data_IF_530093527471
#
_entry.id   IF_530093527471
#
_cell.length_a   1.000
_cell.length_b   1.000
_cell.length_c   1.000
_cell.angle_alpha   90.00
_cell.angle_beta   90.00
_cell.angle_gamma   90.00
#
_symmetry.space_group_name_H-M   'P 1'
#
loop_
_entity.id
_entity.type
_entity.pdbx_description
1 polymer ?
#
# COMPACT_ATOMS: atom_id res chain seq x y z
N UNK A 1 -24.29 -10.46 -3.17
CA UNK A 1 -22.94 -10.70 -3.15
C UNK A 1 -22.01 -10.54 -4.27
N UNK A 2 -21.46 -9.22 -4.09
CA UNK A 2 -20.86 -8.79 -5.38
C UNK A 2 -19.85 -9.95 -5.95
N UNK A 3 -19.29 -10.50 -6.81
CA UNK A 3 -18.46 -11.04 -7.14
C UNK A 3 -17.00 -10.36 -7.12
N UNK A 4 -16.27 -10.30 -6.27
CA UNK A 4 -14.78 -10.01 -6.60
C UNK A 4 -14.45 -10.57 -7.18
N UNK A 5 -13.93 -10.25 -8.48
CA UNK A 5 -13.25 -11.05 -9.49
C UNK A 5 -11.58 -10.64 -9.49
N UNK A 6 -11.23 -10.86 -8.38
CA UNK A 6 -9.57 -10.74 -8.14
C UNK A 6 -9.08 -11.75 -8.66
N UNK A 7 -8.04 -11.23 -9.61
CA UNK A 7 -7.66 -12.34 -10.59
C UNK A 7 -5.92 -11.97 -10.41
N UNK A 8 -5.39 -12.99 -10.40
CA UNK A 8 -3.80 -13.43 -10.09
C UNK A 8 -3.53 -14.45 -11.21
N UNK A 9 -2.08 -13.40 -12.00
CA UNK A 9 -1.81 -13.64 -13.32
C UNK A 9 -0.23 -13.92 -13.13
N UNK A 10 0.22 -14.86 -13.37
CA UNK A 10 1.52 -15.33 -13.53
C UNK A 10 2.28 -15.63 -14.68
N UNK A 11 3.08 -15.05 -15.53
CA UNK A 11 3.84 -14.49 -16.94
C UNK A 11 5.41 -14.02 -16.92
N UNK A 12 5.97 -14.64 -17.71
CA UNK A 12 7.55 -13.98 -17.59
C UNK A 12 8.17 -14.07 -16.01
N UNK A 13 7.70 -15.00 -15.34
CA UNK A 13 8.44 -15.13 -13.73
C UNK A 13 7.79 -14.06 -12.66
N UNK A 14 6.89 -13.19 -13.64
CA UNK A 14 6.36 -12.24 -12.79
C UNK A 14 5.00 -12.69 -12.00
N UNK A 15 4.69 -12.16 -11.04
CA UNK A 15 3.00 -12.35 -10.50
C UNK A 15 2.17 -11.03 -10.27
N UNK A 16 0.81 -10.96 -10.98
CA UNK A 16 0.48 -9.40 -10.74
C UNK A 16 -1.29 -10.17 -10.29
N UNK A 17 -1.40 -9.11 -8.98
CA UNK A 17 -2.57 -9.16 -8.11
C UNK A 17 -3.54 -7.88 -8.88
N UNK A 18 -4.70 -8.34 -9.23
CA UNK A 18 -5.64 -7.05 -9.65
C UNK A 18 -7.19 -7.85 -8.84
N UNK A 19 -7.53 -6.33 -8.05
CA UNK A 19 -8.71 -6.44 -7.29
C UNK A 19 -9.33 -5.22 -7.72
N UNK A 20 -10.85 -5.23 -7.74
CA UNK A 20 -11.80 -4.72 -8.24
C UNK A 20 -12.96 -4.74 -7.01
N UNK A 21 -13.23 -3.28 -6.05
CA UNK A 21 -14.02 -2.93 -5.59
C UNK A 21 -15.13 -1.77 -5.61
N UNK A 22 -16.33 -1.89 -5.54
CA UNK A 22 -17.19 -0.55 -5.70
C UNK A 22 -17.58 -0.32 -3.89
N UNK A 23 -16.91 0.87 -3.97
CA UNK A 23 -17.48 1.37 -2.38
C UNK A 23 -18.25 2.82 -2.89
N UNK A 24 -18.95 2.79 -1.92
CA UNK A 24 -20.46 3.78 -1.93
C UNK A 24 -19.95 5.00 -0.88
N UNK A 25 -19.09 5.16 -1.98
CA UNK A 25 -17.70 6.59 -1.09
C UNK A 25 -17.52 7.35 -2.61
N UNK A 26 -17.13 8.73 -2.36
CA UNK A 26 -16.59 9.28 -3.64
C UNK A 26 -15.15 9.44 -3.42
N UNK A 27 -14.64 9.43 -4.54
CA UNK A 27 -13.04 9.03 -4.57
C UNK A 27 -12.35 10.13 -3.48
N UNK A 28 -12.41 11.40 -3.01
CA UNK A 28 -12.17 11.69 -2.32
C UNK A 28 -11.61 11.32 -1.19
N UNK A 29 -12.88 10.73 -0.60
CA UNK A 29 -12.85 10.12 0.63
C UNK A 29 -12.11 8.91 0.42
N UNK A 30 -12.06 8.11 -0.56
CA UNK A 30 -11.58 6.82 -0.42
C UNK A 30 -10.23 7.46 -0.88
N UNK A 31 -9.56 8.21 -1.21
CA UNK A 31 -8.13 8.80 -1.42
C UNK A 31 -7.89 9.29 -0.18
N UNK A 32 -8.45 9.76 0.79
CA UNK A 32 -7.87 10.32 1.98
C UNK A 32 -8.37 9.10 3.07
N UNK A 33 -8.72 7.94 2.57
CA UNK A 33 -8.30 6.79 3.53
C UNK A 33 -7.73 5.61 3.34
N UNK A 34 -6.79 6.15 2.11
CA UNK A 34 -5.64 4.72 1.29
C UNK A 34 -4.03 5.97 1.72
N UNK A 35 -4.34 7.34 2.05
CA UNK A 35 -3.16 8.46 1.75
C UNK A 35 -2.81 9.02 3.08
N UNK A 36 -3.61 8.91 3.84
CA UNK A 36 -3.36 9.42 4.99
C UNK A 36 -3.21 8.52 6.33
N UNK A 37 -1.87 9.17 6.95
CA UNK A 37 -1.56 8.31 7.90
C UNK A 37 -2.51 8.14 9.12
N UNK A 38 -3.21 9.57 9.71
CA UNK A 38 -4.44 9.29 10.50
C UNK A 38 -5.62 8.47 10.50
N UNK A 39 -5.95 7.86 8.96
CA UNK A 39 -7.03 7.36 8.54
C UNK A 39 -6.81 5.74 7.90
N UNK A 40 -5.56 5.80 7.50
CA UNK A 40 -4.55 4.57 7.41
C UNK A 40 -4.68 3.52 8.83
N UNK A 41 -4.00 4.53 9.68
CA UNK A 41 -4.39 3.44 11.30
C UNK A 41 -5.15 3.06 11.88
N UNK A 42 -6.69 3.48 11.60
CA UNK A 42 -7.74 2.56 11.62
C UNK A 42 -8.18 1.64 11.07
N UNK A 43 -7.54 1.07 10.12
CA UNK A 43 -8.08 0.00 9.22
C UNK A 43 -6.50 -0.89 8.86
N UNK A 44 -5.30 -0.13 8.68
CA UNK A 44 -4.16 -0.70 7.68
C UNK A 44 -3.86 -1.59 8.98
N UNK A 45 -2.80 -2.47 9.04
CA UNK A 45 -2.36 -3.41 9.81
C UNK A 45 -1.04 -2.38 10.79
N UNK A 46 -0.51 -1.74 9.54
CA UNK A 46 0.85 -1.12 9.82
C UNK A 46 0.62 0.54 10.21
N UNK A 47 1.48 0.86 11.11
CA UNK A 47 1.68 2.71 10.55
C UNK A 47 2.51 2.96 9.51
N UNK A 48 1.63 3.84 8.56
CA UNK A 48 2.10 4.03 7.36
C UNK A 48 2.70 5.72 7.83
N UNK A 49 3.90 6.02 7.30
CA UNK A 49 4.37 7.17 6.55
C UNK A 49 5.00 7.26 5.08
N UNK A 50 4.08 8.96 4.24
CA UNK A 50 4.10 9.10 2.97
C UNK A 50 4.24 10.16 2.88
N UNK A 51 5.45 10.35 1.76
CA UNK A 51 5.53 11.89 1.41
C UNK A 51 4.74 11.81 -0.38
N UNK A 52 3.69 11.76 -0.16
CA UNK A 52 2.40 11.66 -1.33
C UNK A 52 2.59 12.52 -2.71
N UNK A 53 4.28 12.44 -3.16
CA UNK A 53 4.76 12.87 -4.57
C UNK A 53 5.82 11.90 -5.53
N UNK A 54 5.64 12.06 -6.80
CA UNK A 54 6.96 11.52 -7.23
C UNK A 54 8.01 11.12 -6.75
N UNK A 55 8.98 10.40 -6.32
CA UNK A 55 10.03 10.06 -5.65
C UNK A 55 9.92 10.59 -4.34
N UNK A 56 8.90 10.94 -3.33
CA UNK A 56 8.63 10.79 -2.48
C UNK A 56 8.18 9.26 -1.26
N UNK A 57 9.24 9.24 -0.57
CA UNK A 57 9.39 8.12 0.69
C UNK A 57 8.02 7.38 0.99
N UNK A 58 7.96 5.62 1.16
CA UNK A 58 6.78 5.18 2.09
C UNK A 58 7.61 4.38 2.83
N UNK A 59 6.82 3.99 4.15
CA UNK A 59 7.45 3.17 5.27
C UNK A 59 6.35 2.87 5.85
N UNK A 60 6.54 1.55 6.23
CA UNK A 60 5.90 0.78 6.82
C UNK A 60 6.11 0.17 8.25
N UNK A 61 5.96 0.70 9.53
CA UNK A 61 6.07 0.41 11.17
C UNK A 61 5.06 -0.83 11.18
N UNK A 62 5.49 -2.13 11.66
CA UNK A 62 4.48 -3.19 11.99
C UNK A 62 4.99 -2.94 13.65
N UNK A 63 3.67 -3.33 14.13
CA UNK A 63 3.56 -3.54 15.43
C UNK A 63 4.53 -4.53 16.13
N UNK A 64 5.41 -3.80 17.22
CA UNK A 64 6.46 -4.21 17.78
C UNK A 64 7.23 -4.01 17.21
N UNK A 65 7.55 -3.53 15.76
CA UNK A 65 9.43 -2.84 15.63
C UNK A 65 9.74 -1.28 15.98
N UNK A 66 10.44 -1.45 16.04
CA UNK A 66 11.41 0.09 16.44
C UNK A 66 11.46 0.90 14.93
N UNK A 67 11.65 0.44 13.92
CA UNK A 67 12.08 0.83 12.62
C UNK A 67 11.23 0.08 11.52
N UNK A 68 10.84 0.84 10.46
CA UNK A 68 10.13 -0.07 9.32
C UNK A 68 10.58 -0.83 8.87
N UNK A 69 9.99 -2.20 8.77
CA UNK A 69 9.69 -3.70 8.52
C UNK A 69 9.94 -3.34 6.63
N UNK A 70 9.35 -2.28 6.11
CA UNK A 70 9.19 -2.61 5.25
C UNK A 70 9.30 -0.82 4.55
N UNK A 71 9.84 -0.86 2.77
CA UNK A 71 10.09 0.68 2.63
C UNK A 71 9.61 1.09 1.27
N UNK A 72 9.04 2.30 0.56
CA UNK A 72 9.21 2.36 -0.79
C UNK A 72 9.33 3.24 -1.25
N UNK A 73 9.08 3.52 -2.63
CA UNK A 73 9.19 4.77 -2.97
C UNK A 73 7.13 5.23 -4.02
N UNK A 74 6.92 6.35 -3.71
CA UNK A 74 6.00 6.80 -4.87
C UNK A 74 6.23 6.86 -5.96
N UNK A 75 5.82 6.34 -7.20
CA UNK A 75 5.74 6.29 -8.75
C UNK A 75 5.38 7.34 -9.22
N UNK A 76 4.11 7.31 -8.47
CA UNK A 76 3.03 8.26 -9.29
C UNK A 76 1.78 8.96 -8.24
N UNK A 77 1.50 10.06 -8.15
CA UNK A 77 0.58 10.71 -7.45
C UNK A 77 -0.58 11.65 -8.03
N UNK A 78 -1.85 11.07 -8.81
CA UNK A 78 -2.68 12.34 -9.04
C UNK A 78 -3.95 11.97 -8.22
N UNK A 79 -4.38 12.98 -7.77
CA UNK A 79 -5.25 13.24 -6.42
C UNK A 79 -6.87 13.54 -7.77
N UNK A 80 -7.39 12.74 -6.83
CA UNK A 80 -8.04 11.50 -5.82
C UNK A 80 -7.86 10.15 -7.34
N UNK A 81 -6.91 9.95 -7.69
CA UNK A 81 -7.53 9.31 -9.12
C UNK A 81 -6.35 7.93 -8.93
N UNK A 82 -4.65 8.49 -8.85
CA UNK A 82 -3.75 7.39 -9.08
C UNK A 82 -3.25 7.63 -7.69
N UNK A 83 -2.63 6.32 -7.14
CA UNK A 83 -1.12 6.41 -6.32
C UNK A 83 -0.95 4.72 -6.44
N UNK A 84 0.34 5.24 -6.66
CA UNK A 84 1.12 4.02 -7.20
C UNK A 84 2.56 3.88 -6.40
N UNK A 85 3.04 3.25 -5.70
CA UNK A 85 4.39 2.79 -5.25
C UNK A 85 4.63 1.58 -5.98
N UNK A 86 6.22 1.73 -5.42
CA UNK A 86 7.07 0.29 -5.70
C UNK A 86 7.76 0.31 -3.87
N UNK A 87 6.84 -0.72 -3.72
CA UNK A 87 7.79 -1.54 -2.33
C UNK A 87 8.94 -2.42 -2.29
N UNK A 88 9.94 -1.87 -1.75
CA UNK A 88 10.82 -2.85 -1.53
C UNK A 88 11.06 -3.44 0.06
N UNK A 89 10.82 -4.92 -0.15
CA UNK A 89 11.21 -5.55 1.33
C UNK A 89 12.65 -5.36 1.81
N UNK A 90 13.06 -4.79 2.91
CA UNK A 90 14.25 -4.94 3.10
C UNK A 90 13.88 -6.41 3.56
N UNK A 91 15.47 -7.30 3.40
CA UNK A 91 15.52 -8.45 4.04
C UNK A 91 15.39 -8.29 5.29
N UNK A 92 14.36 -8.04 6.34
CA UNK A 92 14.29 -8.68 7.80
C UNK A 92 15.09 -10.06 7.69
N UNK A 93 16.31 -9.98 8.28
CA UNK A 93 17.04 -10.85 8.48
C UNK A 93 16.11 -11.86 9.42
N UNK A 94 15.92 -13.45 7.92
CA UNK A 94 14.88 -14.47 8.84
C UNK A 94 15.78 -14.78 9.62
N UNK A 95 15.00 -14.30 11.49
CA UNK A 95 15.45 -14.25 12.62
C UNK A 95 15.57 -16.24 12.36
N UNK A 96 16.42 -16.97 12.34
CA UNK A 96 16.45 -18.31 12.72
C UNK A 96 16.05 -18.28 13.79
N UNK A 97 14.99 -19.00 13.88
CA UNK A 97 15.14 -20.30 14.96
C UNK A 97 14.11 -21.51 14.79
#
# INVERSE_FOLDING_TARGET
MNPHSDTLTTADGRTALRMERRLAHPPRRVWDAITQPAHLARWFPSEVTVDLRPGGAIGFLFPGDSEPGMTGTVTDADEPHVFESRVDTLAAHLLDD
#
